data_IF_777300180191
#
_entry.id   IF_777300180191
#
_cell.length_a   1.000
_cell.length_b   1.000
_cell.length_c   1.000
_cell.angle_alpha   90.00
_cell.angle_beta   90.00
_cell.angle_gamma   90.00
#
_symmetry.space_group_name_H-M   'P 1'
#
loop_
_entity.id
_entity.type
_entity.pdbx_description
1 polymer ?
#
# COMPACT_ATOMS: atom_id res chain seq x y z
N UNK A 1 11.81 -20.08 -1.89
CA UNK A 1 11.81 -21.91 -2.07
C UNK A 1 10.63 -22.22 -1.99
N UNK A 2 10.22 -23.74 -2.72
CA UNK A 2 9.09 -23.99 -3.16
C UNK A 2 7.61 -24.01 -2.34
N UNK A 3 8.37 -23.61 -0.72
CA UNK A 3 7.17 -23.53 0.48
C UNK A 3 7.35 -22.20 1.07
N UNK A 4 7.46 -21.29 0.39
CA UNK A 4 7.05 -19.45 0.20
C UNK A 4 6.04 -19.75 -0.30
N UNK A 5 4.90 -19.37 0.66
CA UNK A 5 3.59 -18.87 0.01
C UNK A 5 3.08 -17.70 1.54
N UNK A 6 2.21 -16.72 0.93
CA UNK A 6 1.60 -15.84 2.27
C UNK A 6 1.30 -16.80 3.52
N UNK A 7 1.55 -17.13 4.06
CA UNK A 7 0.76 -18.09 5.25
C UNK A 7 -0.06 -16.92 5.39
N UNK A 8 -1.56 -17.67 5.22
CA UNK A 8 -2.63 -17.08 5.33
C UNK A 8 -3.83 -17.98 6.32
N UNK A 9 -4.59 -17.69 7.41
CA UNK A 9 -5.30 -18.19 8.00
C UNK A 9 -6.63 -18.73 7.08
N UNK A 10 -6.64 -19.84 6.72
CA UNK A 10 -7.57 -20.49 5.95
C UNK A 10 -8.88 -19.88 7.26
N UNK A 11 -8.89 -19.44 7.72
CA UNK A 11 -10.22 -18.80 8.86
C UNK A 11 -10.81 -17.72 8.49
N UNK A 12 -9.88 -16.58 7.45
CA UNK A 12 -10.24 -15.14 7.20
C UNK A 12 -10.60 -15.51 5.64
N UNK A 13 -10.99 -16.72 5.51
CA UNK A 13 -11.55 -16.92 3.43
C UNK A 13 -13.13 -16.82 4.12
N UNK A 14 -13.58 -16.56 2.91
CA UNK A 14 -15.09 -17.05 3.09
C UNK A 14 -15.57 -18.30 2.64
N UNK A 15 -16.75 -18.96 2.90
CA UNK A 15 -17.04 -20.19 2.57
C UNK A 15 -17.06 -20.62 1.05
N UNK A 16 -15.98 -21.44 0.70
CA UNK A 16 -16.07 -22.18 -0.61
C UNK A 16 -15.34 -21.27 -1.68
N UNK A 17 -14.36 -20.38 -0.61
CA UNK A 17 -13.28 -19.34 -1.49
C UNK A 17 -11.86 -20.25 -1.71
N UNK A 18 -10.86 -20.13 -2.32
CA UNK A 18 -9.24 -20.80 -2.81
C UNK A 18 -8.62 -19.48 -3.14
N UNK A 19 -7.65 -19.62 -2.34
CA UNK A 19 -6.40 -18.33 -2.33
C UNK A 19 -5.54 -18.56 -3.47
N UNK A 20 -5.36 -18.10 -4.71
CA UNK A 20 -4.56 -18.67 -5.77
C UNK A 20 -3.22 -17.55 -5.73
N UNK A 21 -2.19 -17.66 -5.31
CA UNK A 21 -1.22 -16.69 -5.80
C UNK A 21 -0.55 -16.70 -7.10
N UNK A 22 -0.45 -15.28 -7.12
CA UNK A 22 -0.56 -14.82 -8.84
C UNK A 22 0.75 -13.95 -8.70
N UNK A 23 2.00 -14.80 -9.33
CA UNK A 23 3.09 -13.60 -9.20
C UNK A 23 2.97 -12.59 -10.16
N UNK A 24 3.21 -11.49 -10.26
CA UNK A 24 3.43 -9.87 -10.56
C UNK A 24 5.39 -9.65 -10.94
N UNK A 25 5.52 -10.54 -12.62
CA UNK A 25 7.09 -9.99 -12.46
C UNK A 25 6.77 -8.41 -12.42
N UNK A 26 8.07 -7.40 -12.37
CA UNK A 26 8.29 -5.96 -12.26
C UNK A 26 9.44 -5.39 -12.95
N UNK A 27 9.38 -5.45 -14.34
CA UNK A 27 10.75 -5.16 -14.80
C UNK A 27 11.44 -3.50 -14.07
N UNK A 28 12.79 -3.13 -14.37
CA UNK A 28 12.86 -2.30 -13.99
C UNK A 28 12.39 -0.71 -14.78
N UNK A 29 11.98 0.18 -13.77
CA UNK A 29 10.50 1.04 -14.32
C UNK A 29 8.98 0.78 -14.72
N UNK A 30 9.15 -0.31 -14.44
CA UNK A 30 7.96 -1.08 -14.38
C UNK A 30 7.05 -0.76 -13.01
N UNK A 31 5.73 -0.49 -13.07
CA UNK A 31 4.76 -0.15 -12.12
C UNK A 31 4.13 -1.40 -11.85
N UNK A 32 3.67 -1.77 -10.45
CA UNK A 32 2.53 -2.36 -10.16
C UNK A 32 1.44 -1.38 -9.45
N UNK A 33 0.26 -1.55 -9.93
CA UNK A 33 -1.22 -0.98 -9.27
C UNK A 33 -1.69 -2.07 -8.13
N UNK A 34 -1.96 -1.93 -6.53
CA UNK A 34 -3.26 -2.71 -6.20
C UNK A 34 -3.97 -1.65 -5.10
N UNK A 35 -5.02 -2.48 -4.68
CA UNK A 35 -5.87 -2.12 -3.82
C UNK A 35 -5.26 -2.14 -2.26
N UNK A 36 -5.67 -1.23 -1.41
CA UNK A 36 -5.19 -1.47 -0.58
C UNK A 36 -6.06 -2.52 0.22
N UNK A 37 -6.91 -3.14 0.03
CA UNK A 37 -7.71 -4.30 0.21
C UNK A 37 -7.09 -6.03 -0.17
N UNK A 38 -6.11 -5.45 -1.31
CA UNK A 38 -5.75 -6.49 -1.62
C UNK A 38 -4.44 -7.71 -0.98
N UNK A 39 -4.80 -8.61 -0.69
CA UNK A 39 -3.23 -9.60 -0.01
C UNK A 39 -2.25 -9.49 -0.87
N UNK A 40 -1.41 -9.45 -0.60
CA UNK A 40 0.21 -9.37 -1.17
C UNK A 40 1.35 -9.37 -0.73
N UNK A 41 2.44 -10.14 -1.62
CA UNK A 41 3.69 -10.18 -0.62
C UNK A 41 4.89 -10.08 -1.64
N UNK A 42 6.03 -10.25 -1.54
CA UNK A 42 7.21 -10.22 -1.94
C UNK A 42 8.38 -11.39 -1.48
N UNK A 43 8.49 -12.34 -2.66
CA UNK A 43 9.48 -13.50 -1.98
C UNK A 43 10.72 -12.61 -1.36
N UNK A 44 11.15 -13.95 -0.46
CA UNK A 44 12.39 -13.87 -0.44
C UNK A 44 13.87 -13.48 -1.52
N UNK A 45 14.46 -12.43 -1.53
CA UNK A 45 15.61 -12.37 -2.72
C UNK A 45 16.66 -13.34 -2.58
N UNK A 46 16.83 -13.87 -3.38
CA UNK A 46 18.15 -15.51 -3.35
C UNK A 46 19.06 -15.16 -4.31
N UNK A 47 19.22 -13.95 -4.77
CA UNK A 47 19.87 -13.19 -5.64
C UNK A 47 20.99 -11.87 -4.72
N UNK A 48 21.94 -12.32 -5.40
CA UNK A 48 23.54 -11.31 -4.62
C UNK A 48 23.17 -9.93 -5.28
N UNK A 49 21.90 -9.49 -5.93
CA UNK A 49 21.76 -8.13 -6.37
C UNK A 49 20.60 -7.56 -5.08
N UNK A 50 21.18 -6.97 -4.82
CA UNK A 50 19.44 -5.52 -4.39
C UNK A 50 18.08 -5.38 -4.81
N UNK A 51 17.23 -5.61 -4.60
CA UNK A 51 15.69 -5.18 -5.15
C UNK A 51 15.69 -4.08 -5.07
N UNK A 52 15.91 -3.03 -5.22
CA UNK A 52 15.11 -1.38 -4.62
C UNK A 52 13.69 -1.39 -5.28
N UNK A 53 12.55 -0.77 -4.37
CA UNK A 53 11.24 -0.66 -4.88
C UNK A 53 11.22 0.62 -3.88
N UNK A 54 10.26 1.49 -4.25
CA UNK A 54 9.34 2.24 -4.30
C UNK A 54 8.06 1.99 -3.90
N UNK A 55 7.41 2.40 -2.59
CA UNK A 55 6.02 2.16 -2.73
C UNK A 55 5.44 3.68 -2.49
N UNK A 56 4.24 3.75 -3.31
CA UNK A 56 3.56 5.63 -2.61
C UNK A 56 1.80 4.90 -2.55
N UNK A 57 1.47 5.45 -1.50
CA UNK A 57 0.02 5.30 -1.74
C UNK A 57 -1.11 6.41 -1.74
N UNK A 58 -1.34 6.36 -2.66
CA UNK A 58 -2.70 7.56 -3.15
C UNK A 58 -4.10 6.89 -2.02
N UNK A 59 -4.18 7.92 -1.85
CA UNK A 59 -5.70 8.31 -0.63
C UNK A 59 -7.00 9.25 -1.25
N UNK A 60 -8.16 9.24 -1.19
CA UNK A 60 -9.03 9.81 -1.81
C UNK A 60 -9.10 11.42 -0.68
N UNK A 61 -9.38 12.08 -1.89
CA UNK A 61 -9.18 13.54 -1.22
C UNK A 61 -10.48 14.01 -0.29
N UNK A 62 -10.89 12.89 0.59
CA UNK A 62 -12.12 12.95 1.87
C UNK A 62 -11.17 12.06 2.58
N UNK A 63 -10.05 11.46 2.71
CA UNK A 63 -9.86 10.81 4.01
C UNK A 63 -9.35 11.62 5.22
N UNK A 64 -9.66 11.32 5.88
CA UNK A 64 -9.55 11.76 7.43
C UNK A 64 -8.57 11.22 8.18
N UNK A 65 -7.45 11.94 9.14
CA UNK A 65 -6.97 10.94 9.87
C UNK A 65 -7.78 10.45 11.30
N UNK A 66 -7.54 9.26 11.45
CA UNK A 66 -7.79 8.73 12.40
C UNK A 66 -6.56 8.13 12.97
N UNK A 67 -6.02 8.40 14.32
CA UNK A 67 -5.41 8.16 15.20
C UNK A 67 -5.49 6.43 15.46
N UNK A 68 -4.26 5.93 15.65
CA UNK A 68 -4.46 4.53 16.53
C UNK A 68 -3.58 4.37 17.79
N UNK A 69 -3.91 3.47 19.06
CA UNK A 69 -2.76 3.67 19.99
C UNK A 69 -1.28 2.94 19.58
N UNK A 70 -1.32 2.09 18.44
CA UNK A 70 -0.28 1.80 17.82
C UNK A 70 0.82 2.56 17.22
N UNK A 71 0.28 3.51 16.95
CA UNK A 71 0.95 4.80 15.76
C UNK A 71 1.68 4.23 14.35
N UNK A 72 1.71 5.16 13.72
CA UNK A 72 2.72 4.97 12.42
C UNK A 72 3.49 5.92 12.21
N UNK A 73 4.62 5.85 11.44
CA UNK A 73 5.41 6.30 11.66
C UNK A 73 5.38 7.83 10.74
N UNK A 74 4.55 7.65 9.62
CA UNK A 74 4.01 8.97 9.23
C UNK A 74 3.69 9.80 9.79
N UNK A 75 2.77 9.64 11.08
CA UNK A 75 2.28 10.39 11.62
C UNK A 75 2.74 11.54 12.02
N UNK A 76 4.12 11.20 12.54
CA UNK A 76 4.77 12.71 12.47
C UNK A 76 4.76 13.66 11.54
N UNK A 77 4.11 13.60 10.39
CA UNK A 77 4.20 14.79 9.82
C UNK A 77 2.56 14.69 9.16
N UNK A 78 1.71 14.54 10.50
CA UNK A 78 0.14 14.85 10.40
C UNK A 78 0.09 16.00 10.91
N UNK A 79 -0.29 17.24 10.40
CA UNK A 79 -0.56 17.89 11.58
C UNK A 79 -1.62 18.56 12.01
N UNK A 80 -2.89 17.63 11.09
CA UNK A 80 -4.51 17.69 11.16
C UNK A 80 -5.05 16.94 12.70
N UNK A 81 -6.11 17.62 13.35
CA UNK A 81 -6.59 16.67 14.43
C UNK A 81 -7.39 15.95 14.01
N UNK A 82 -7.28 14.99 15.07
CA UNK A 82 -8.36 13.24 14.95
C UNK A 82 -9.74 13.99 13.98
N UNK A 83 -10.07 12.81 13.05
CA UNK A 83 -11.66 13.44 12.32
C UNK A 83 -11.40 14.16 11.46
N UNK A 84 -9.97 15.24 11.46
CA UNK A 84 -10.22 16.10 10.37
C UNK A 84 -9.64 15.41 9.04
N UNK A 85 -9.90 16.44 7.98
CA UNK A 85 -9.08 16.01 7.00
C UNK A 85 -8.12 16.35 6.78
N UNK A 86 -7.38 14.94 6.35
CA UNK A 86 -6.14 15.05 6.27
C UNK A 86 -5.21 15.58 4.82
N UNK A 87 -5.04 16.80 5.04
CA UNK A 87 -4.11 17.62 4.55
C UNK A 87 -2.51 17.80 4.67
N UNK A 88 -1.95 18.67 3.88
CA UNK A 88 -0.67 19.56 4.56
C UNK A 88 0.60 19.01 3.53
N UNK A 89 1.58 19.80 3.36
CA UNK A 89 2.69 19.63 2.66
C UNK A 89 3.30 18.20 2.18
N UNK A 90 3.34 17.51 3.69
CA UNK A 90 3.28 15.64 3.29
C UNK A 90 2.68 15.04 2.64
N UNK A 91 1.24 15.92 2.29
CA UNK A 91 0.15 15.27 2.06
C UNK A 91 -0.81 15.68 1.18
N UNK A 92 0.29 16.23 -0.33
CA UNK A 92 -0.04 16.86 -1.38
C UNK A 92 -1.25 16.10 -2.16
N UNK A 93 -2.23 17.26 -2.56
CA UNK A 93 -3.16 16.70 -3.72
C UNK A 93 -2.69 16.30 -5.16
N UNK A 94 -2.51 15.48 -5.93
CA UNK A 94 -1.91 15.40 -7.19
C UNK A 94 -2.51 14.93 -8.06
N UNK A 95 -4.14 14.95 -7.92
CA UNK A 95 -5.20 15.02 -9.29
C UNK A 95 -6.34 15.32 -8.58
N UNK A 96 -7.12 16.91 -9.55
CA UNK A 96 -8.47 17.26 -8.82
C UNK A 96 -9.42 17.38 -10.13
N UNK A 97 -10.65 16.41 -9.86
CA UNK A 97 -11.50 16.47 -10.84
C UNK A 97 -11.06 15.46 -12.29
N UNK A 98 -9.86 14.78 -12.19
CA UNK A 98 -9.25 14.27 -12.97
C UNK A 98 -8.40 14.81 -14.08
N UNK A 99 -7.93 15.89 -13.42
CA UNK A 99 -6.77 16.56 -13.86
C UNK A 99 -5.33 16.55 -12.85
N UNK A 100 -4.40 16.26 -13.74
CA UNK A 100 -3.29 15.98 -12.75
C UNK A 100 -2.93 17.70 -12.55
N UNK A 101 -2.58 17.86 -11.26
CA UNK A 101 -1.91 19.17 -10.45
C UNK A 101 -0.41 18.96 -10.79
N UNK A 102 -0.14 19.94 -11.79
CA UNK A 102 1.53 20.13 -11.92
C UNK A 102 1.97 21.39 -11.07
N UNK A 103 2.85 20.84 -10.04
CA UNK A 103 3.55 21.65 -9.18
C UNK A 103 4.28 22.72 -10.14
#
# INVERSE_FOLDING_TARGET
>A
PDDWGPAHDAAFLPDGERVETVACEVPAGGVVFHHCMTWHGAPPNFTGRGRPAIAVHYMPGHTRYEPTDKGHLVEEHISVGPGELLVGEHFPTVMKRGEILKG
#
